data_IF_941382020420
#
_entry.id   IF_941382020420
#
_cell.length_a   1.000
_cell.length_b   1.000
_cell.length_c   1.000
_cell.angle_alpha   90.00
_cell.angle_beta   90.00
_cell.angle_gamma   90.00
#
_symmetry.space_group_name_H-M   'P 1'
#
loop_
_entity.id
_entity.type
_entity.pdbx_description
1 polymer ?
#
# COMPACT_ATOMS: atom_id res chain seq x y z
N UNK A 1 -43.18 19.04 -35.35
CA UNK A 1 -42.53 18.06 -36.16
C UNK A 1 -41.06 18.21 -35.11
N UNK A 2 -40.35 17.75 -34.32
CA UNK A 2 -39.25 18.27 -33.69
C UNK A 2 -38.24 18.24 -34.97
N UNK A 3 -37.42 19.21 -34.84
CA UNK A 3 -36.34 19.84 -35.87
C UNK A 3 -35.44 19.18 -35.45
N UNK A 4 -34.56 18.17 -36.65
CA UNK A 4 -33.38 17.61 -37.21
C UNK A 4 -32.40 19.02 -36.92
N UNK A 5 -31.25 18.07 -36.01
CA UNK A 5 -30.11 18.71 -35.41
C UNK A 5 -29.24 18.38 -36.32
N UNK A 6 -28.23 19.61 -37.16
CA UNK A 6 -27.38 19.40 -38.08
C UNK A 6 -26.18 19.69 -37.11
N UNK A 7 -24.93 19.12 -37.18
CA UNK A 7 -23.47 19.69 -36.81
C UNK A 7 -22.84 19.65 -37.93
N UNK A 8 -21.74 20.84 -38.24
CA UNK A 8 -21.01 21.13 -39.32
C UNK A 8 -20.20 19.81 -39.71
N UNK A 9 -19.71 19.10 -39.19
CA UNK A 9 -19.28 17.62 -39.14
C UNK A 9 -20.10 16.62 -40.48
N UNK A 10 -21.34 16.85 -40.68
CA UNK A 10 -21.89 16.50 -41.39
C UNK A 10 -23.18 15.62 -40.10
N UNK A 11 -23.23 15.26 -38.89
CA UNK A 11 -24.09 14.04 -38.27
C UNK A 11 -25.10 14.79 -38.03
N UNK A 12 -26.54 14.27 -38.46
CA UNK A 12 -27.84 14.61 -38.29
C UNK A 12 -28.44 14.02 -37.43
N UNK A 13 -29.02 14.19 -36.25
CA UNK A 13 -29.91 13.67 -35.18
C UNK A 13 -31.10 14.05 -34.81
N UNK A 14 -31.55 13.37 -34.27
CA UNK A 14 -33.29 13.63 -33.18
C UNK A 14 -32.43 14.69 -32.26
N UNK A 15 -33.32 15.45 -31.45
CA UNK A 15 -33.02 15.93 -30.48
C UNK A 15 -32.90 14.57 -29.15
N UNK A 16 -34.08 13.92 -29.21
CA UNK A 16 -34.29 12.90 -28.15
C UNK A 16 -33.06 11.85 -28.57
N UNK A 17 -32.46 11.44 -29.07
CA UNK A 17 -31.56 10.33 -29.83
C UNK A 17 -30.43 11.02 -29.04
N UNK A 18 -30.24 12.35 -29.03
CA UNK A 18 -28.64 13.27 -28.54
C UNK A 18 -29.35 13.05 -26.73
N UNK A 19 -30.24 13.21 -26.65
CA UNK A 19 -30.40 13.12 -24.82
C UNK A 19 -30.50 11.79 -24.37
N UNK A 20 -30.96 10.72 -25.25
CA UNK A 20 -30.94 9.33 -24.88
C UNK A 20 -29.19 8.79 -24.86
N UNK A 21 -28.48 9.81 -25.87
CA UNK A 21 -27.03 9.46 -26.08
C UNK A 21 -26.54 9.95 -24.66
N UNK A 22 -26.34 11.17 -24.59
CA UNK A 22 -26.17 11.93 -23.05
C UNK A 22 -26.55 11.32 -21.76
N UNK A 23 -27.88 10.43 -21.18
CA UNK A 23 -28.00 10.13 -20.82
C UNK A 23 -27.49 8.31 -20.38
N UNK A 24 -27.34 7.51 -21.56
CA UNK A 24 -26.37 6.39 -21.66
C UNK A 24 -25.24 7.13 -20.95
N UNK A 25 -24.53 8.04 -21.98
CA UNK A 25 -22.85 8.32 -21.35
C UNK A 25 -23.07 8.59 -19.81
N UNK A 26 -23.94 9.38 -19.62
CA UNK A 26 -24.06 9.52 -17.74
C UNK A 26 -24.16 8.27 -16.37
N UNK A 27 -25.07 7.49 -17.52
CA UNK A 27 -25.17 6.00 -17.07
C UNK A 27 -23.63 5.22 -16.80
N UNK A 28 -23.45 5.00 -18.03
CA UNK A 28 -21.85 4.35 -18.23
C UNK A 28 -20.67 5.32 -17.03
N UNK A 29 -20.57 6.02 -17.37
CA UNK A 29 -19.73 6.75 -16.77
C UNK A 29 -19.61 6.91 -15.12
N UNK A 30 -21.23 6.74 -14.51
CA UNK A 30 -21.30 6.63 -13.46
C UNK A 30 -21.18 5.35 -12.98
N UNK A 31 -21.39 3.99 -13.35
CA UNK A 31 -21.02 2.47 -13.29
C UNK A 31 -20.14 2.63 -13.41
N UNK A 32 -19.25 2.98 -14.21
CA UNK A 32 -17.48 2.75 -14.30
C UNK A 32 -16.87 3.20 -13.28
N UNK A 33 -17.25 4.88 -13.06
CA UNK A 33 -16.48 5.33 -11.43
C UNK A 33 -16.90 4.04 -10.25
N UNK A 34 -18.16 3.97 -9.77
CA UNK A 34 -18.76 3.36 -8.85
C UNK A 34 -17.12 1.81 -8.91
N UNK A 35 -18.11 0.96 -10.22
CA UNK A 35 -16.90 -0.04 -10.21
C UNK A 35 -15.30 -0.34 -9.89
N UNK A 36 -14.94 1.01 -10.28
CA UNK A 36 -13.49 1.92 -10.22
C UNK A 36 -13.14 1.43 -8.44
N UNK A 37 -14.18 2.40 -7.75
CA UNK A 37 -14.10 2.64 -6.38
C UNK A 37 -14.10 1.33 -5.57
N UNK A 38 -15.41 0.27 -6.52
CA UNK A 38 -15.27 -1.23 -5.32
C UNK A 38 -14.13 -1.98 -5.83
N UNK A 39 -13.10 -1.71 -7.03
CA UNK A 39 -12.18 -2.64 -7.27
C UNK A 39 -10.75 -2.10 -6.29
N UNK A 40 -11.04 -0.73 -6.06
CA UNK A 40 -9.62 -0.34 -5.69
C UNK A 40 -9.82 -0.82 -3.81
N UNK A 41 -11.18 -0.68 -3.21
CA UNK A 41 -11.76 -1.33 -1.82
C UNK A 41 -11.23 -2.50 -1.62
N UNK A 42 -11.81 -3.04 -2.74
CA UNK A 42 -11.38 -4.90 -2.73
C UNK A 42 -9.59 -5.25 -2.87
N UNK A 43 -9.14 -4.21 -3.97
CA UNK A 43 -7.51 -4.51 -3.50
C UNK A 43 -6.97 -3.97 -2.15
N UNK A 44 -7.54 -3.40 -1.48
CA UNK A 44 -6.70 -2.35 -0.47
C UNK A 44 -7.31 -3.47 0.54
N UNK A 45 -8.72 -4.54 0.56
CA UNK A 45 -8.63 -4.98 1.76
C UNK A 45 -7.67 -6.67 1.47
N UNK A 46 -7.40 -6.89 0.53
CA UNK A 46 -6.49 -8.08 0.05
C UNK A 46 -5.13 -8.08 0.40
N UNK A 47 -4.80 -6.38 0.58
CA UNK A 47 -3.45 -5.96 0.76
C UNK A 47 -3.71 -6.05 2.41
N UNK A 48 -4.27 -5.48 2.94
CA UNK A 48 -4.57 -5.62 4.44
C UNK A 48 -4.41 -7.38 5.10
N UNK A 49 -5.28 -8.00 3.81
CA UNK A 49 -5.36 -9.27 4.78
C UNK A 49 -4.18 -10.24 4.65
N UNK A 50 -3.69 -9.49 3.82
CA UNK A 50 -2.12 -10.69 3.06
C UNK A 50 -1.20 -9.76 4.24
N UNK A 51 -1.13 -8.57 4.48
CA UNK A 51 -0.02 -7.92 5.66
C UNK A 51 -0.50 -8.64 7.02
N UNK A 52 -1.48 -8.84 7.26
CA UNK A 52 -2.06 -9.10 8.85
C UNK A 52 -2.10 -10.79 8.89
N UNK A 53 -2.18 -11.91 7.96
CA UNK A 53 -1.46 -13.09 7.56
C UNK A 53 0.01 -13.30 7.99
N UNK A 54 0.96 -12.18 7.39
CA UNK A 54 2.09 -12.62 7.33
C UNK A 54 2.86 -11.83 8.72
N UNK A 55 1.84 -10.65 8.97
CA UNK A 55 2.34 -10.60 10.71
C UNK A 55 1.99 -11.16 11.56
N UNK A 56 0.96 -11.49 11.48
CA UNK A 56 0.46 -13.40 12.46
C UNK A 56 1.41 -14.52 12.41
N UNK A 57 1.77 -14.43 11.01
CA UNK A 57 2.91 -15.44 10.59
C UNK A 57 4.59 -15.56 11.12
N UNK A 58 4.77 -14.07 11.45
CA UNK A 58 5.90 -13.71 11.77
C UNK A 58 6.19 -13.64 13.20
N UNK A 59 4.71 -13.83 13.87
CA UNK A 59 4.42 -12.65 15.03
C UNK A 59 3.55 -14.08 15.91
N UNK A 60 3.82 -15.02 15.82
CA UNK A 60 2.95 -16.39 16.61
C UNK A 60 2.61 -15.50 18.13
N UNK A 61 1.64 -15.26 18.29
CA UNK A 61 0.54 -14.85 19.82
C UNK A 61 0.85 -13.43 20.68
N UNK A 62 1.39 -12.41 19.85
CA UNK A 62 1.80 -11.34 20.24
C UNK A 62 0.80 -10.25 19.67
N UNK A 63 0.53 -10.31 18.49
CA UNK A 63 -0.19 -9.59 17.83
C UNK A 63 -2.27 -9.51 18.18
N UNK A 64 -2.47 -10.55 18.94
CA UNK A 64 -3.97 -10.64 18.80
C UNK A 64 -3.73 -10.99 20.49
N UNK A 65 -2.90 -10.79 21.23
CA UNK A 65 -2.97 -10.93 22.55
C UNK A 65 -2.88 -9.51 23.17
N UNK A 66 -3.54 -9.15 24.38
CA UNK A 66 -3.18 -8.34 25.81
C UNK A 66 -2.09 -8.55 26.10
N UNK A 67 -1.14 -8.87 26.00
CA UNK A 67 0.39 -8.92 26.41
C UNK A 67 1.00 -7.98 26.73
N UNK A 68 0.54 -7.46 28.06
CA UNK A 68 1.44 -6.07 28.87
C UNK A 68 2.79 -6.71 29.13
N UNK A 69 4.41 -6.12 28.24
CA UNK A 69 5.22 -6.96 28.08
C UNK A 69 5.58 -6.17 29.61
N UNK A 70 6.16 -6.70 30.98
CA UNK A 70 6.26 -6.39 32.39
C UNK A 70 7.53 -6.03 32.05
N UNK A 71 7.54 -4.37 32.21
CA UNK A 71 8.83 -3.42 32.58
C UNK A 71 9.50 -4.14 33.76
N UNK A 72 10.61 -4.60 33.54
CA UNK A 72 11.05 -4.61 35.27
C UNK A 72 11.51 -3.85 35.68
N UNK A 73 11.19 -3.62 37.34
CA UNK A 73 11.60 -2.84 37.85
C UNK A 73 13.16 -2.73 38.26
N UNK A 74 14.36 -1.77 37.98
CA UNK A 74 15.46 -1.56 38.37
C UNK A 74 15.34 -1.65 39.66
N UNK A 75 15.69 -2.56 40.56
CA UNK A 75 16.08 -2.63 41.99
C UNK A 75 17.04 -2.38 42.07
N UNK A 76 17.94 -1.03 41.38
CA UNK A 76 19.14 -0.43 42.11
C UNK A 76 18.98 0.95 41.64
N UNK A 77 19.44 1.80 42.63
CA UNK A 77 19.02 3.00 43.05
C UNK A 77 20.21 4.20 41.84
N UNK A 78 18.97 5.58 41.80
CA UNK A 78 19.69 6.49 41.25
C UNK A 78 19.77 6.67 39.61
N UNK A 79 19.15 7.36 39.02
CA UNK A 79 19.50 8.33 37.22
C UNK A 79 18.17 8.16 36.99
N UNK A 80 17.53 9.86 37.13
CA UNK A 80 16.60 10.41 36.17
C UNK A 80 17.51 9.71 34.81
N UNK A 81 16.78 9.33 34.02
CA UNK A 81 16.76 9.29 32.65
C UNK A 81 15.67 10.00 31.50
N UNK A 82 14.63 10.65 31.58
CA UNK A 82 14.12 11.31 30.32
C UNK A 82 15.19 10.61 29.27
N UNK A 83 14.40 10.18 28.72
CA UNK A 83 15.01 9.61 27.19
C UNK A 83 13.54 8.41 26.31
N UNK A 84 12.88 9.89 25.69
CA UNK A 84 11.70 9.60 24.36
C UNK A 84 12.82 8.70 23.60
N UNK A 85 11.98 7.16 23.76
CA UNK A 85 12.44 6.44 22.38
C UNK A 85 10.96 5.85 21.46
N UNK A 86 10.83 7.71 20.66
CA UNK A 86 10.37 6.78 19.55
C UNK A 86 11.49 5.96 18.68
N UNK A 87 10.49 4.82 18.35
CA UNK A 87 10.65 4.56 16.85
C UNK A 87 12.05 3.31 16.52
N UNK A 88 11.92 2.06 16.97
CA UNK A 88 12.65 1.32 15.37
C UNK A 88 12.19 0.25 15.51
N UNK A 89 12.02 -0.21 14.19
CA UNK A 89 11.55 -1.98 14.25
C UNK A 89 12.89 -2.89 14.98
N UNK A 90 13.16 -3.15 15.72
CA UNK A 90 14.32 -4.12 15.95
C UNK A 90 13.97 -5.65 15.94
N UNK A 91 13.76 -5.80 14.30
CA UNK A 91 14.03 -7.03 13.79
C UNK A 91 15.05 -7.69 14.62
N UNK A 92 14.93 -8.54 14.90
CA UNK A 92 16.63 -8.81 15.31
C UNK A 92 17.54 -9.45 14.09
N UNK A 93 18.26 -8.82 13.45
CA UNK A 93 19.53 -8.89 12.92
C UNK A 93 20.64 -8.89 14.28
N UNK A 94 20.83 -10.33 14.38
CA UNK A 94 21.88 -10.19 15.23
C UNK A 94 23.23 -9.80 14.70
N UNK A 95 23.50 -8.66 14.83
CA UNK A 95 24.75 -8.09 13.92
C UNK A 95 26.03 -8.12 14.26
N UNK A 96 27.01 -9.72 13.99
CA UNK A 96 27.77 -10.10 14.64
C UNK A 96 28.56 -8.45 14.50
N UNK A 97 28.95 -8.45 15.79
CA UNK A 97 29.49 -6.83 16.14
C UNK A 97 30.99 -6.87 15.59
N UNK A 98 31.34 -6.89 15.01
CA UNK A 98 33.01 -7.06 14.13
C UNK A 98 32.33 -6.57 12.92
N UNK A 99 32.96 -4.71 12.56
CA UNK A 99 33.15 -4.13 11.56
C UNK A 99 34.09 -4.97 10.45
N UNK A 100 34.26 -5.74 10.19
CA UNK A 100 34.46 -6.76 9.01
C UNK A 100 33.56 -6.64 7.98
N UNK A 101 33.47 -6.28 6.98
CA UNK A 101 32.48 -6.55 5.78
C UNK A 101 32.92 -7.27 5.22
N UNK A 102 31.47 -8.43 5.36
CA UNK A 102 31.51 -9.65 4.68
C UNK A 102 31.41 -9.88 2.78
N UNK A 103 32.80 -10.18 2.32
CA UNK A 103 33.03 -10.07 1.03
C UNK A 103 32.28 -11.03 0.20
N UNK A 104 31.70 -11.37 0.35
CA UNK A 104 30.17 -12.75 -0.21
C UNK A 104 29.05 -11.55 -0.06
N UNK A 105 28.52 -10.48 1.08
CA UNK A 105 27.51 -9.80 0.83
C UNK A 105 27.80 -9.12 -0.26
N UNK A 106 29.05 -7.97 -0.31
CA UNK A 106 29.42 -7.62 -1.71
C UNK A 106 29.29 -8.26 -2.93
N UNK A 107 29.40 -9.51 -3.07
CA UNK A 107 29.59 -10.61 -4.24
C UNK A 107 28.32 -10.38 -4.81
N UNK A 108 27.30 -11.04 -3.47
CA UNK A 108 26.19 -11.33 -3.80
C UNK A 108 25.07 -9.82 -4.39
N UNK A 109 25.74 -8.86 -3.81
CA UNK A 109 24.90 -7.23 -4.11
C UNK A 109 25.31 -7.34 -6.03
N UNK A 110 26.62 -7.26 -6.21
CA UNK A 110 27.01 -7.13 -7.50
C UNK A 110 26.43 -7.95 -8.53
N UNK A 111 26.25 -9.40 -8.02
CA UNK A 111 25.36 -10.02 -8.90
C UNK A 111 23.81 -9.44 -8.76
N UNK A 112 23.39 -9.36 -7.95
CA UNK A 112 21.97 -9.03 -8.00
C UNK A 112 21.69 -7.41 -8.52
N UNK A 113 22.72 -6.59 -8.75
CA UNK A 113 22.79 -5.55 -8.72
C UNK A 113 23.38 -4.89 -10.25
N UNK A 114 24.80 -5.25 -10.41
CA UNK A 114 26.09 -4.97 -10.74
C UNK A 114 25.78 -5.15 -12.72
N UNK A 115 24.29 -5.56 -12.72
CA UNK A 115 24.25 -6.03 -14.27
C UNK A 115 22.81 -4.39 -14.75
N UNK A 116 22.73 -3.83 -13.63
CA UNK A 116 21.42 -2.64 -13.71
C UNK A 116 22.58 -1.69 -14.85
N UNK A 117 22.32 -1.42 -16.25
CA UNK A 117 23.18 -0.35 -16.53
C UNK A 117 21.87 0.70 -16.29
N UNK A 118 21.99 1.57 -15.14
CA UNK A 118 21.25 2.55 -14.93
C UNK A 118 21.91 3.69 -15.59
N UNK A 119 21.76 4.13 -16.87
CA UNK A 119 22.46 5.51 -17.26
C UNK A 119 21.45 5.50 -18.18
#
# INVERSE_FOLDING_TARGET
>A
QPQYIHTPTGTTAHPDTILQSCHALQTHIHDLSLSARATLAAFEQRRWAAELAEKRRVAPGWLDGEVRILRPENIDGDGEMEGVVEGEDGMGLVERRDGVPDAREGEALDRAFGGMNIT
#
